data_IF_656889704005
#
_entry.id   IF_656889704005
#
_cell.length_a   1.000
_cell.length_b   1.000
_cell.length_c   1.000
_cell.angle_alpha   90.00
_cell.angle_beta   90.00
_cell.angle_gamma   90.00
#
_symmetry.space_group_name_H-M   'P 1'
#
loop_
_entity.id
_entity.type
_entity.pdbx_description
1 polymer ?
#
# COMPACT_ATOMS: atom_id res chain seq x y z
N UNK A 1 2.76 -1.16 6.55
CA UNK A 1 2.31 -0.54 7.75
C UNK A 1 1.39 -1.10 8.65
N UNK A 2 0.18 -1.22 8.30
CA UNK A 2 -0.83 -1.76 8.99
C UNK A 2 -0.48 -3.32 9.14
N UNK A 3 -0.30 -3.82 8.00
CA UNK A 3 -0.08 -5.16 8.08
C UNK A 3 1.02 -6.23 9.49
N UNK A 4 2.18 -4.97 9.40
CA UNK A 4 3.18 -5.18 10.24
C UNK A 4 2.95 -4.62 12.02
N UNK A 5 1.93 -3.64 11.80
CA UNK A 5 1.34 -3.33 13.20
C UNK A 5 0.75 -4.43 13.78
N UNK A 6 -0.30 -4.83 12.76
CA UNK A 6 -0.99 -6.09 13.07
C UNK A 6 -0.50 -7.26 13.77
N UNK A 7 0.84 -7.58 13.16
CA UNK A 7 1.58 -8.98 13.38
C UNK A 7 2.11 -8.42 14.56
N UNK A 8 2.69 -7.80 14.97
CA UNK A 8 2.90 -6.80 16.49
C UNK A 8 2.47 -7.41 17.36
N UNK A 9 1.14 -6.74 16.87
CA UNK A 9 -0.31 -7.09 18.00
C UNK A 9 -0.71 -8.11 17.95
N UNK A 10 -0.49 -8.96 17.40
CA UNK A 10 -0.91 -10.43 17.27
C UNK A 10 0.45 -11.28 18.05
N UNK A 11 1.65 -10.43 18.02
CA UNK A 11 2.55 -10.98 18.90
C UNK A 11 2.40 -10.88 20.54
N UNK A 12 2.52 -9.54 20.76
CA UNK A 12 2.01 -9.10 22.21
C UNK A 12 0.60 -9.76 22.48
N UNK A 13 -0.49 -10.38 21.99
CA UNK A 13 -1.84 -10.57 22.72
C UNK A 13 -1.05 -12.26 22.72
N UNK A 14 -0.05 -13.17 21.65
CA UNK A 14 -0.02 -14.39 21.54
C UNK A 14 0.44 -15.08 22.64
N UNK A 15 0.19 -14.55 23.87
CA UNK A 15 0.86 -15.35 25.16
C UNK A 15 -1.02 -15.67 25.46
N UNK A 16 -1.94 -14.69 25.07
CA UNK A 16 -3.31 -15.02 25.35
C UNK A 16 -4.27 -16.44 24.22
N UNK A 17 -4.97 -16.76 25.00
CA UNK A 17 -6.05 -18.12 24.03
C UNK A 17 -6.64 -17.45 22.77
N UNK A 18 -7.00 -17.97 21.80
CA UNK A 18 -7.21 -17.69 20.53
C UNK A 18 -8.70 -16.82 20.57
N UNK A 19 -9.29 -17.05 21.13
CA UNK A 19 -10.83 -16.07 22.14
C UNK A 19 -10.46 -15.03 22.13
N UNK A 20 -9.07 -14.28 22.97
CA UNK A 20 -9.08 -12.98 23.05
C UNK A 20 -8.32 -12.42 21.92
N UNK A 21 -7.40 -13.29 21.39
CA UNK A 21 -6.42 -12.74 19.99
C UNK A 21 -8.37 -11.99 18.87
N UNK A 22 -8.74 -12.98 18.50
CA UNK A 22 -10.05 -12.47 17.63
C UNK A 22 -10.86 -11.16 17.75
N UNK A 23 -11.34 -11.35 19.10
CA UNK A 23 -11.96 -10.45 19.82
C UNK A 23 -11.15 -8.83 19.96
N UNK A 24 -10.12 -8.98 19.85
CA UNK A 24 -9.11 -7.80 19.80
C UNK A 24 -8.79 -7.39 18.70
N UNK A 25 -8.44 -7.93 17.53
CA UNK A 25 -8.45 -7.94 16.19
C UNK A 25 -9.85 -7.39 15.44
N UNK A 26 -11.01 -7.74 16.19
CA UNK A 26 -12.09 -7.39 15.53
C UNK A 26 -12.28 -5.46 16.22
N UNK A 27 -12.00 -5.07 17.52
CA UNK A 27 -11.97 -4.19 18.72
C UNK A 27 -11.36 -3.29 18.54
N UNK A 28 -10.02 -3.37 17.86
CA UNK A 28 -9.42 -2.53 18.06
C UNK A 28 -9.45 -1.57 16.47
N UNK A 29 -9.64 -2.19 15.01
CA UNK A 29 -9.88 -1.47 14.48
C UNK A 29 -11.05 -0.76 14.34
N UNK A 30 -12.19 -1.25 14.75
CA UNK A 30 -13.42 -0.28 15.00
C UNK A 30 -13.54 0.64 15.80
N UNK A 31 -12.71 0.35 17.14
CA UNK A 31 -12.65 1.47 18.28
C UNK A 31 -11.93 2.54 17.37
N UNK A 32 -10.73 2.16 16.63
CA UNK A 32 -9.71 3.29 16.20
C UNK A 32 -10.34 4.08 14.70
N UNK A 33 -11.77 3.60 13.97
CA UNK A 33 -12.50 4.09 12.95
C UNK A 33 -13.84 4.91 13.76
N UNK A 34 -14.40 4.37 15.01
CA UNK A 34 -15.17 5.39 15.57
C UNK A 34 -14.73 6.35 16.24
N UNK A 35 -13.34 5.79 16.73
CA UNK A 35 -12.77 7.50 17.50
C UNK A 35 -12.15 8.21 16.39
N UNK A 36 -11.81 7.79 15.23
CA UNK A 36 -11.64 8.63 14.05
C UNK A 36 -12.67 9.14 13.69
N UNK A 37 -13.80 8.78 13.13
CA UNK A 37 -15.06 9.26 12.96
C UNK A 37 -15.14 10.75 14.26
N UNK A 38 -15.11 10.53 15.13
CA UNK A 38 -15.75 11.16 16.10
C UNK A 38 -14.50 12.28 15.96
N UNK A 39 -13.09 12.09 16.37
CA UNK A 39 -12.48 13.51 16.14
C UNK A 39 -12.25 14.08 15.00
N UNK A 40 -12.54 13.27 13.40
CA UNK A 40 -11.83 14.21 12.55
C UNK A 40 -12.93 14.58 11.84
N UNK A 41 -13.23 15.85 11.37
CA UNK A 41 -14.82 16.46 10.34
C UNK A 41 -14.31 16.07 9.64
N UNK A 42 -15.54 15.90 8.81
CA UNK A 42 -15.91 15.18 6.98
C UNK A 42 -15.04 16.12 6.31
N UNK A 43 -14.55 15.33 5.30
CA UNK A 43 -13.45 16.02 4.29
C UNK A 43 -14.18 17.26 3.52
N UNK A 44 -13.60 18.50 3.38
CA UNK A 44 -13.42 20.18 3.15
C UNK A 44 -14.34 19.82 1.86
N UNK A 45 -13.90 19.02 0.79
CA UNK A 45 -14.01 18.72 -0.75
C UNK A 45 -15.72 18.21 -0.73
N UNK A 46 -15.95 17.03 0.33
CA UNK A 46 -17.13 16.70 0.31
C UNK A 46 -18.22 17.70 0.96
N UNK A 47 -18.20 18.47 1.41
CA UNK A 47 -18.58 19.40 2.05
C UNK A 47 -19.00 20.43 1.23
N UNK A 48 -18.00 21.03 0.15
CA UNK A 48 -18.40 21.58 -0.90
C UNK A 48 -19.09 20.86 -1.97
N UNK A 49 -18.72 20.51 -2.33
CA UNK A 49 -19.85 19.30 -3.22
C UNK A 49 -21.12 18.96 -2.72
N UNK A 50 -21.24 18.99 -1.48
CA UNK A 50 -22.57 19.09 -0.98
C UNK A 50 -23.35 20.21 -0.99
N UNK A 51 -22.75 21.51 -1.03
CA UNK A 51 -23.01 22.92 -1.03
C UNK A 51 -23.07 23.73 0.20
N UNK A 52 -22.50 22.86 1.05
CA UNK A 52 -22.38 23.33 2.51
C UNK A 52 -21.37 24.27 3.13
N UNK A 53 -20.59 25.02 2.16
CA UNK A 53 -19.83 25.90 1.99
C UNK A 53 -19.10 26.68 3.64
N UNK A 54 -19.99 26.49 4.36
CA UNK A 54 -19.80 27.17 5.87
C UNK A 54 -19.29 25.77 6.49
N UNK A 55 -19.82 24.55 6.65
CA UNK A 55 -18.99 23.94 7.23
C UNK A 55 -17.56 23.30 6.28
N UNK A 56 -17.92 23.07 5.31
CA UNK A 56 -16.52 23.27 4.21
C UNK A 56 -15.09 24.11 4.84
N UNK A 57 -15.23 25.13 5.23
CA UNK A 57 -14.96 26.14 5.78
C UNK A 57 -14.21 25.68 6.80
N UNK A 58 -14.97 25.28 8.55
CA UNK A 58 -14.70 24.96 9.28
C UNK A 58 -13.81 23.55 9.33
N UNK A 59 -14.29 22.67 8.38
CA UNK A 59 -13.28 21.22 8.41
C UNK A 59 -12.19 21.46 7.45
N UNK A 60 -11.67 22.94 6.56
CA UNK A 60 -10.48 23.31 6.19
C UNK A 60 -9.45 24.18 7.01
N UNK A 61 -10.11 24.57 8.15
CA UNK A 61 -9.66 25.32 9.46
C UNK A 61 -9.43 23.65 10.59
N UNK A 62 -9.40 23.36 10.21
CA UNK A 62 -9.06 22.00 11.27
C UNK A 62 -7.94 21.01 10.67
N UNK A 63 -7.91 21.24 9.56
CA UNK A 63 -6.78 20.67 8.86
C UNK A 63 -5.41 21.62 8.89
N UNK A 64 -6.05 22.88 7.84
CA UNK A 64 -4.55 23.97 7.77
C UNK A 64 -4.13 24.71 8.86
N UNK A 65 -5.14 24.73 10.39
CA UNK A 65 -4.52 25.58 11.01
C UNK A 65 -5.98 26.86 11.78
N UNK A 66 -6.10 27.32 12.53
CA UNK A 66 -7.06 28.53 12.66
C UNK A 66 -6.66 30.00 12.25
N UNK A 67 -5.30 30.07 11.99
CA UNK A 67 -5.06 31.32 11.29
C UNK A 67 -4.62 31.29 9.38
N UNK A 68 -5.04 30.05 8.94
CA UNK A 68 -4.82 30.04 7.19
C UNK A 68 -6.01 30.95 6.40
N UNK A 69 -5.51 31.44 5.90
CA UNK A 69 -6.41 32.38 5.11
C UNK A 69 -7.41 31.35 3.88
N UNK A 70 -8.69 30.23 4.71
CA UNK A 70 -9.39 29.46 3.95
C UNK A 70 -10.29 29.84 2.86
N UNK A 71 -10.76 31.18 2.99
CA UNK A 71 -11.53 32.02 1.50
C UNK A 71 -11.08 31.37 -0.08
N UNK A 72 -8.92 31.91 0.13
CA UNK A 72 -8.76 31.94 -1.25
C UNK A 72 -8.30 30.01 -1.61
N UNK A 73 -8.54 29.10 -0.98
CA UNK A 73 -8.00 27.62 -1.04
C UNK A 73 -9.62 27.22 -1.11
N UNK A 74 -10.73 27.28 -1.19
CA UNK A 74 -12.17 27.17 -1.28
C UNK A 74 -12.16 27.54 -2.49
N UNK A 75 -12.28 28.83 -2.56
CA UNK A 75 -12.25 29.10 -4.24
C UNK A 75 -11.45 28.11 -5.21
N UNK A 76 -9.90 27.76 -4.56
CA UNK A 76 -9.58 27.27 -5.61
C UNK A 76 -10.64 25.82 -6.11
N UNK A 77 -10.60 24.81 -4.48
CA UNK A 77 -11.38 23.85 -5.04
C UNK A 77 -12.60 23.77 -5.42
N UNK A 78 -13.85 25.04 -5.38
CA UNK A 78 -14.85 25.26 -5.87
C UNK A 78 -14.22 24.87 -7.92
N UNK A 79 -13.60 25.67 -7.72
CA UNK A 79 -13.24 25.68 -9.62
C UNK A 79 -12.37 24.38 -10.07
N UNK A 80 -12.07 23.57 -9.03
CA UNK A 80 -11.57 22.50 -9.25
C UNK A 80 -12.96 21.54 -9.53
N UNK A 81 -13.76 21.41 -8.70
CA UNK A 81 -14.98 20.88 -8.54
C UNK A 81 -15.73 20.77 -10.09
N UNK A 82 -16.31 22.55 -10.10
CA UNK A 82 -16.74 22.68 -11.56
C UNK A 82 -16.04 22.13 -12.32
N UNK A 83 -14.73 22.44 -12.44
CA UNK A 83 -13.64 21.48 -13.62
C UNK A 83 -13.91 20.08 -13.64
N UNK A 84 -13.81 19.07 -12.68
CA UNK A 84 -13.84 18.18 -12.76
C UNK A 84 -15.30 17.57 -12.86
N UNK A 85 -16.67 18.23 -12.74
CA UNK A 85 -18.19 18.25 -12.75
C UNK A 85 -18.07 18.49 -14.12
N UNK A 86 -17.41 18.85 -15.39
CA UNK A 86 -17.05 18.99 -16.45
C UNK A 86 -16.91 17.89 -16.89
N UNK A 87 -15.82 17.21 -16.43
CA UNK A 87 -14.70 16.07 -16.86
C UNK A 87 -15.27 14.94 -16.10
N UNK A 88 -15.97 14.08 -16.25
CA UNK A 88 -16.51 12.87 -15.44
C UNK A 88 -14.95 12.06 -16.02
N UNK A 89 -14.44 11.43 -14.78
CA UNK A 89 -12.70 10.81 -14.57
C UNK A 89 -13.69 9.57 -15.14
N UNK A 90 -12.59 9.30 -16.42
CA UNK A 90 -13.01 8.20 -17.31
C UNK A 90 -11.42 7.42 -16.92
N UNK A 91 -11.89 6.04 -16.94
CA UNK A 91 -10.69 4.87 -16.92
C UNK A 91 -9.95 5.44 -17.78
N UNK A 92 -10.80 5.41 -19.68
CA UNK A 92 -10.04 5.94 -20.37
C UNK A 92 -8.56 6.92 -20.03
N UNK A 93 -8.70 8.12 -19.31
CA UNK A 93 -7.65 8.78 -18.76
C UNK A 93 -6.45 8.26 -18.15
N UNK A 94 -6.51 7.30 -17.53
CA UNK A 94 -5.78 6.47 -16.95
C UNK A 94 -5.22 6.28 -17.91
N UNK A 95 -5.23 5.65 -19.16
CA UNK A 95 -4.66 4.83 -20.33
C UNK A 95 -4.49 5.90 -21.66
N UNK A 96 -4.85 7.16 -21.41
CA UNK A 96 -4.45 8.04 -22.39
C UNK A 96 -3.60 8.38 -22.57
N UNK A 97 -2.45 9.17 -21.63
CA UNK A 97 -1.58 9.97 -21.81
C UNK A 97 -0.04 8.64 -21.20
N UNK A 98 0.86 8.86 -22.10
CA UNK A 98 1.82 7.75 -22.49
C UNK A 98 2.54 8.05 -21.06
N UNK A 99 2.90 8.76 -19.98
CA UNK A 99 3.06 9.04 -18.78
C UNK A 99 2.36 8.67 -17.93
N UNK A 100 1.12 8.55 -17.82
CA UNK A 100 0.64 7.45 -17.00
C UNK A 100 0.44 6.18 -17.26
N UNK A 101 0.35 6.14 -18.46
CA UNK A 101 0.43 4.25 -18.73
C UNK A 101 2.00 3.85 -18.00
N UNK A 102 3.22 4.31 -18.51
CA UNK A 102 4.14 4.16 -18.13
C UNK A 102 4.13 3.98 -16.45
N UNK A 103 3.77 5.01 -15.69
CA UNK A 103 3.63 5.29 -14.42
C UNK A 103 2.69 3.93 -13.55
N UNK A 104 1.90 3.29 -14.54
CA UNK A 104 0.88 2.13 -14.24
C UNK A 104 1.61 0.93 -14.54
N UNK A 105 1.95 1.15 -15.78
CA UNK A 105 2.65 -0.38 -15.63
C UNK A 105 3.61 -0.36 -14.72
N UNK A 106 4.69 0.44 -14.48
CA UNK A 106 5.47 0.31 -13.34
C UNK A 106 5.24 0.08 -12.02
N UNK A 107 4.08 0.96 -11.41
CA UNK A 107 3.70 0.33 -10.50
C UNK A 107 2.69 -1.05 -10.41
N UNK A 108 2.24 -1.23 -11.42
CA UNK A 108 1.51 -2.78 -11.07
C UNK A 108 2.32 -3.73 -11.59
N UNK A 109 3.82 -3.78 -12.08
CA UNK A 109 4.50 -4.64 -12.24
C UNK A 109 5.85 -4.31 -11.15
N UNK A 110 5.99 -3.08 -10.34
CA UNK A 110 6.16 -3.60 -8.77
C UNK A 110 5.82 -4.20 -8.25
N UNK A 111 4.05 -4.33 -8.25
CA UNK A 111 3.41 -4.80 -7.28
C UNK A 111 3.60 -6.68 -7.25
N UNK A 112 2.84 -6.86 -8.69
CA UNK A 112 3.39 -8.49 -8.98
C UNK A 112 4.44 -8.99 -8.37
N UNK A 113 5.74 -8.08 -8.84
CA UNK A 113 7.49 -8.65 -8.45
C UNK A 113 7.14 -8.29 -7.07
N UNK A 114 6.64 -7.73 -6.32
CA UNK A 114 6.79 -7.62 -4.57
C UNK A 114 6.25 -8.72 -4.46
N UNK A 115 4.88 -9.37 -4.88
CA UNK A 115 3.73 -10.61 -4.58
C UNK A 115 4.71 -11.63 -4.15
N UNK A 116 5.14 -11.84 -6.13
CA UNK A 116 5.86 -13.55 -6.08
C UNK A 116 7.37 -13.32 -5.77
N UNK A 117 7.98 -12.44 -4.83
CA UNK A 117 9.22 -12.53 -4.16
C UNK A 117 8.82 -13.67 -2.82
N UNK A 118 7.60 -14.12 -2.99
CA UNK A 118 7.23 -14.92 -1.89
C UNK A 118 7.18 -14.40 0.02
N UNK A 119 7.06 -13.08 -0.25
CA UNK A 119 6.92 -12.25 1.15
C UNK A 119 6.29 -12.60 2.11
N UNK A 120 4.86 -12.88 1.42
CA UNK A 120 3.67 -13.72 2.05
C UNK A 120 3.44 -15.09 2.89
N UNK A 121 4.24 -15.44 1.61
CA UNK A 121 4.08 -16.90 2.35
C UNK A 121 5.20 -17.15 3.08
N UNK A 122 6.40 -16.38 3.48
CA UNK A 122 7.59 -16.43 4.36
C UNK A 122 7.12 -15.90 5.74
N UNK A 123 5.82 -14.80 5.69
CA UNK A 123 5.78 -14.10 6.56
C UNK A 123 4.36 -15.38 7.28
N UNK A 124 3.52 -15.80 6.61
CA UNK A 124 2.52 -16.99 6.93
C UNK A 124 2.98 -18.37 7.66
N UNK A 125 4.28 -18.87 6.40
CA UNK A 125 4.70 -20.06 6.81
C UNK A 125 6.42 -20.42 7.36
N UNK A 126 6.85 -18.97 7.76
CA UNK A 126 7.83 -18.65 9.00
C UNK A 126 8.01 -20.14 9.59
N UNK A 127 7.07 -20.35 10.44
CA UNK A 127 7.73 -21.19 11.28
C UNK A 127 7.44 -22.86 11.05
N UNK A 128 7.30 -23.08 9.67
CA UNK A 128 7.24 -24.29 9.42
C UNK A 128 8.40 -24.15 8.27
N UNK A 129 8.76 -23.41 7.96
CA UNK A 129 10.34 -23.08 7.25
C UNK A 129 11.41 -22.94 8.20
N UNK A 130 11.09 -22.22 8.96
CA UNK A 130 12.66 -22.22 9.90
C UNK A 130 12.56 -23.62 10.84
N UNK A 131 11.36 -24.43 10.72
CA UNK A 131 11.28 -25.72 11.27
C UNK A 131 11.74 -27.02 10.59
N UNK A 132 11.64 -27.00 9.75
CA UNK A 132 12.60 -27.50 8.28
C UNK A 132 13.99 -26.79 8.22
N UNK A 133 13.94 -26.06 8.32
CA UNK A 133 15.43 -25.64 8.50
C UNK A 133 16.69 -25.75 9.79
N UNK A 134 15.93 -26.60 10.32
CA UNK A 134 16.77 -26.98 11.61
C UNK A 134 16.97 -25.87 12.72
N UNK A 135 16.73 -24.83 12.85
CA UNK A 135 16.43 -23.66 13.57
C UNK A 135 15.75 -23.88 14.88
N UNK A 136 16.64 -23.91 16.26
CA UNK A 136 16.25 -23.79 17.32
C UNK A 136 15.73 -22.47 17.76
N UNK A 137 15.52 -21.30 16.90
CA UNK A 137 15.51 -20.09 17.26
C UNK A 137 13.74 -20.03 17.98
N UNK A 138 13.94 -19.60 19.26
CA UNK A 138 12.33 -19.34 19.93
C UNK A 138 11.81 -18.40 19.13
N UNK A 139 10.48 -18.91 18.66
CA UNK A 139 9.09 -18.00 18.21
C UNK A 139 9.12 -16.40 17.63
N UNK A 140 9.53 -15.91 18.96
CA UNK A 140 9.62 -14.60 19.45
C UNK A 140 11.25 -13.68 18.49
N UNK A 141 12.90 -14.50 18.70
CA UNK A 141 13.45 -13.76 17.91
C UNK A 141 13.64 -14.06 16.56
N UNK A 142 12.60 -15.18 15.63
CA UNK A 142 12.12 -14.93 14.61
C UNK A 142 11.01 -13.79 13.74
N UNK A 143 10.40 -13.58 14.38
CA UNK A 143 9.33 -12.80 14.16
C UNK A 143 10.30 -11.12 14.20
N UNK A 144 11.33 -11.03 14.99
CA UNK A 144 12.09 -9.79 14.94
C UNK A 144 12.42 -9.73 13.87
N UNK A 145 13.10 -10.29 13.03
CA UNK A 145 14.23 -9.93 12.13
C UNK A 145 13.11 -10.31 10.44
N UNK A 146 11.83 -10.80 11.20
CA UNK A 146 11.03 -10.63 10.02
C UNK A 146 10.19 -9.11 9.58
N UNK A 147 9.82 -8.69 11.02
CA UNK A 147 9.60 -7.62 11.45
C UNK A 147 10.82 -6.06 10.82
N UNK A 148 11.93 -6.47 11.34
CA UNK A 148 12.49 -5.72 10.87
C UNK A 148 12.62 -4.89 9.25
N UNK A 149 12.79 -6.16 8.77
CA UNK A 149 12.56 -6.37 6.93
C UNK A 149 11.76 -5.87 6.53
N UNK A 150 10.35 -6.03 6.95
CA UNK A 150 9.23 -5.23 6.28
C UNK A 150 9.00 -4.11 6.61
N UNK A 151 9.67 -3.05 8.25
CA UNK A 151 9.80 -1.85 8.48
C UNK A 151 10.64 -1.61 7.31
N UNK A 152 11.65 -1.75 7.07
CA UNK A 152 12.54 -1.55 6.02
C UNK A 152 11.84 -1.01 4.82
N UNK A 153 10.92 -1.70 4.15
CA UNK A 153 9.93 -1.69 2.74
C UNK A 153 9.04 -0.40 2.92
N UNK A 154 8.37 -0.23 3.80
CA UNK A 154 7.34 0.09 3.99
C UNK A 154 7.59 1.90 3.90
N UNK A 155 9.12 1.77 4.03
CA UNK A 155 9.39 3.75 4.26
C UNK A 155 9.68 4.08 2.63
N UNK A 156 9.98 2.96 1.37
CA UNK A 156 10.35 3.42 0.32
C UNK A 156 8.81 3.93 -0.63
N UNK A 157 7.72 4.16 -0.79
CA UNK A 157 6.67 4.23 -1.34
C UNK A 157 6.08 5.38 -1.67
N UNK A 158 6.49 5.36 -3.23
CA UNK A 158 5.63 6.46 -3.96
C UNK A 158 5.09 7.40 -3.24
N UNK A 159 4.34 8.23 -2.64
CA UNK A 159 3.18 8.75 -2.32
C UNK A 159 2.87 10.01 -3.88
N UNK A 160 2.43 9.19 -4.83
CA UNK A 160 1.59 9.73 -6.32
C UNK A 160 1.24 9.17 -7.19
N UNK A 161 0.07 7.93 -6.97
CA UNK A 161 -0.89 7.49 -7.79
C UNK A 161 -2.22 8.18 -7.75
N UNK A 162 -2.66 8.81 -9.11
CA UNK A 162 -4.48 8.90 -9.13
C UNK A 162 -5.30 8.03 -8.18
N UNK A 163 -6.61 8.61 -7.76
CA UNK A 163 -7.18 7.23 -6.93
C UNK A 163 -7.30 6.06 -7.45
N UNK A 164 -7.83 6.27 -8.86
CA UNK A 164 -7.80 5.25 -9.56
C UNK A 164 -7.27 4.00 -9.45
N UNK A 165 -5.52 4.50 -10.09
CA UNK A 165 -4.56 3.48 -10.16
C UNK A 165 -4.27 2.95 -9.00
N UNK A 166 -4.37 4.00 -7.57
CA UNK A 166 -3.83 3.46 -6.74
C UNK A 166 -5.21 1.96 -6.00
N UNK A 167 -6.23 2.36 -6.44
CA UNK A 167 -7.29 1.44 -6.47
C UNK A 167 -7.04 0.35 -6.91
N UNK A 168 -6.91 0.02 -8.07
CA UNK A 168 -6.05 -1.16 -9.37
C UNK A 168 -4.59 -1.75 -8.18
N UNK A 169 -4.08 -1.06 -8.18
CA UNK A 169 -2.62 -1.52 -7.88
C UNK A 169 -2.90 -2.32 -6.35
N UNK A 170 -3.53 -1.76 -5.53
CA UNK A 170 -3.94 -2.48 -4.28
C UNK A 170 -4.64 -3.70 -4.39
N UNK A 171 -5.67 -3.59 -5.17
CA UNK A 171 -6.63 -4.92 -5.56
C UNK A 171 -5.40 -6.21 -6.28
N UNK A 172 -4.85 -5.66 -7.16
CA UNK A 172 -3.97 -6.45 -8.05
C UNK A 172 -3.02 -6.69 -6.50
N UNK A 173 -2.19 -5.95 -6.15
CA UNK A 173 -1.42 -6.61 -4.91
C UNK A 173 -2.08 -7.89 -3.91
N UNK A 174 -3.44 -7.04 -3.02
CA UNK A 174 -4.34 -8.47 -2.19
C UNK A 174 -4.53 -9.41 -3.34
N UNK A 175 -4.47 -10.06 -4.53
CA UNK A 175 -5.25 -10.54 -5.46
C UNK A 175 -3.67 -11.73 -5.20
N UNK A 176 -2.84 -10.84 -5.68
CA UNK A 176 -1.32 -11.57 -5.45
C UNK A 176 -0.96 -12.73 -4.54
N UNK A 177 -0.97 -11.33 -3.24
CA UNK A 177 -0.86 -12.19 -1.90
C UNK A 177 -1.56 -13.13 -1.76
N UNK A 178 -2.72 -13.27 -1.93
CA UNK A 178 -3.57 -14.31 -1.68
C UNK A 178 -3.39 -15.54 -2.54
N UNK A 179 -2.79 -15.44 -3.96
CA UNK A 179 -2.30 -16.18 -5.18
C UNK A 179 -1.10 -16.84 -4.14
N UNK A 180 -0.12 -16.47 -4.32
CA UNK A 180 1.26 -16.81 -3.94
C UNK A 180 0.72 -17.39 -2.18
N UNK A 181 0.11 -16.91 -1.71
CA UNK A 181 -0.30 -17.97 -0.67
C UNK A 181 -0.48 -19.00 -0.25
N UNK A 182 -1.74 -19.02 -1.34
CA UNK A 182 -2.57 -20.26 -1.67
C UNK A 182 -1.69 -21.40 -2.10
N UNK A 183 -0.72 -21.02 -3.15
CA UNK A 183 0.09 -21.78 -4.15
C UNK A 183 1.32 -22.57 -3.14
N UNK A 184 1.80 -21.69 -2.24
CA UNK A 184 2.71 -21.75 -1.43
C UNK A 184 2.68 -23.36 -0.81
N UNK A 185 1.66 -23.32 -0.51
CA UNK A 185 1.33 -24.63 0.29
C UNK A 185 1.47 -26.09 -0.89
N UNK A 186 0.90 -25.64 -2.00
CA UNK A 186 1.09 -27.07 -2.88
C UNK A 186 2.43 -26.87 -3.50
N UNK A 187 2.99 -25.88 -3.84
CA UNK A 187 4.65 -26.27 -4.16
C UNK A 187 5.67 -27.05 -3.37
N UNK A 188 5.08 -26.49 -2.25
CA UNK A 188 6.47 -27.05 -1.08
C UNK A 188 5.50 -28.48 -0.64
N UNK A 189 4.25 -28.62 -1.19
CA UNK A 189 4.18 -30.58 -1.05
C UNK A 189 4.49 -30.82 -2.02
N UNK A 190 4.69 -30.67 -3.56
CA UNK A 190 4.74 -31.41 -4.50
C UNK A 190 6.34 -31.08 -4.89
N UNK A 191 6.88 -30.13 -5.07
CA UNK A 191 8.41 -29.99 -5.50
C UNK A 191 9.13 -29.81 -4.33
N UNK A 192 8.64 -29.42 -2.90
CA UNK A 192 10.36 -29.53 -1.82
C UNK A 192 10.16 -28.01 -1.56
N UNK A 193 10.47 -27.95 -0.16
CA UNK A 193 10.88 -26.33 -0.25
C UNK A 193 11.71 -25.74 -0.46
N UNK A 194 12.60 -26.69 -1.08
CA UNK A 194 14.19 -26.22 -1.61
C UNK A 194 14.02 -25.58 -3.29
N UNK A 195 13.07 -26.32 -3.80
CA UNK A 195 12.77 -26.07 -4.96
C UNK A 195 11.94 -24.74 -5.08
N UNK A 196 10.86 -24.76 -4.27
CA UNK A 196 10.05 -23.31 -3.97
C UNK A 196 10.53 -22.33 -3.82
N UNK A 197 11.88 -22.38 -3.10
CA UNK A 197 12.70 -20.51 -2.78
C UNK A 197 13.14 -20.77 -3.93
N UNK A 198 13.73 -21.64 -4.64
CA UNK A 198 14.19 -20.94 -5.56
C UNK A 198 13.76 -20.62 -6.76
N UNK A 199 12.25 -20.87 -7.13
CA UNK A 199 11.23 -20.42 -8.25
C UNK A 199 10.94 -18.95 -7.52
N UNK A 200 11.18 -18.52 -5.84
CA UNK A 200 10.72 -17.18 -5.62
C UNK A 200 12.69 -16.44 -6.06
N UNK A 201 13.67 -16.86 -5.71
CA UNK A 201 14.79 -16.17 -5.60
C UNK A 201 14.78 -15.81 -7.49
N UNK A 202 14.12 -16.70 -8.57
CA UNK A 202 14.39 -16.25 -10.09
C UNK A 202 13.34 -15.43 -10.05
N UNK A 203 12.56 -15.38 -9.46
CA UNK A 203 11.37 -14.34 -9.24
C UNK A 203 11.94 -12.58 -8.77
N UNK A 204 12.41 -12.54 -8.08
CA UNK A 204 13.25 -11.72 -7.22
C UNK A 204 14.27 -11.24 -8.21
N UNK A 205 15.24 -12.19 -8.98
CA UNK A 205 16.12 -11.62 -9.60
C UNK A 205 15.00 -11.06 -11.17
N UNK A 206 14.22 -11.69 -11.56
CA UNK A 206 13.55 -10.93 -12.95
C UNK A 206 12.85 -9.30 -12.37
N UNK A 207 12.34 -9.79 -11.34
CA UNK A 207 11.92 -8.27 -10.52
C UNK A 207 13.02 -7.23 -10.29
N UNK A 208 13.85 -7.50 -9.90
CA UNK A 208 15.74 -7.25 -9.78
C UNK A 208 15.70 -6.05 -11.14
N UNK A 209 15.84 -6.70 -11.94
CA UNK A 209 16.28 -6.40 -13.84
C UNK A 209 15.21 -5.50 -14.24
N UNK A 210 13.85 -6.15 -14.08
CA UNK A 210 12.88 -5.00 -14.54
C UNK A 210 12.80 -3.96 -13.71
N UNK A 211 13.03 -3.86 -12.36
CA UNK A 211 13.29 -2.33 -11.44
C UNK A 211 14.35 -1.66 -12.29
N UNK A 212 15.01 -2.33 -12.55
CA UNK A 212 16.68 -1.12 -13.11
C UNK A 212 16.25 -0.75 -14.11
N UNK A 213 15.97 -1.72 -14.75
CA UNK A 213 15.39 -1.44 -16.68
C UNK A 213 14.51 -0.35 -16.90
N UNK A 214 13.21 -1.02 -15.83
CA UNK A 214 11.95 0.35 -16.09
C UNK A 214 11.91 1.46 -15.23
N UNK A 215 11.98 1.39 -14.07
CA UNK A 215 11.85 2.32 -12.83
C UNK A 215 13.38 4.00 -13.51
N UNK A 216 12.55 4.88 -13.73
CA UNK A 216 13.46 6.02 -13.84
C UNK A 216 13.99 6.32 -12.09
N UNK A 217 15.24 6.71 -12.16
CA UNK A 217 16.01 6.91 -11.12
C UNK A 217 15.03 8.56 -10.69
N UNK A 218 14.34 8.74 -9.27
CA UNK A 218 13.52 9.44 -8.79
C UNK A 218 14.77 10.42 -8.13
N UNK A 219 15.93 9.95 -7.54
CA UNK A 219 16.73 10.64 -7.12
C UNK A 219 17.13 12.17 -7.56
N UNK A 220 16.25 13.16 -6.69
CA UNK A 220 17.00 14.51 -6.91
C UNK A 220 15.81 15.02 -8.09
N UNK A 221 14.90 14.14 -8.32
CA UNK A 221 14.29 15.07 -9.37
C UNK A 221 12.47 15.40 -9.27
N UNK A 222 11.79 16.72 -9.42
CA UNK A 222 10.74 17.11 -9.34
C UNK A 222 9.70 16.45 -9.85
N UNK A 223 8.09 16.00 -9.64
CA UNK A 223 7.45 15.30 -9.69
C UNK A 223 7.21 15.93 -11.43
N UNK A 224 6.99 16.80 -11.90
CA UNK A 224 6.74 17.30 -12.85
C UNK A 224 7.85 17.07 -13.82
N UNK A 225 9.21 16.90 -13.61
CA UNK A 225 9.92 16.29 -14.18
C UNK A 225 10.37 14.57 -14.29
N UNK A 226 9.49 14.12 -13.52
CA UNK A 226 9.59 12.75 -13.24
C UNK A 226 8.53 12.26 -14.15
N UNK A 227 7.14 13.20 -14.80
CA UNK A 227 6.65 13.46 -15.28
C UNK A 227 6.57 13.18 -16.67
N UNK A 228 7.64 14.23 -17.04
CA UNK A 228 8.46 14.04 -18.31
C UNK A 228 8.44 13.47 -19.00
N UNK A 229 9.64 12.96 -18.08
CA UNK A 229 10.76 11.54 -18.51
C UNK A 229 9.79 10.51 -18.54
N UNK A 230 8.76 9.99 -17.74
CA UNK A 230 7.91 8.97 -18.02
C UNK A 230 6.98 9.50 -19.46
N UNK A 231 6.81 10.78 -19.35
CA UNK A 231 6.11 10.84 -20.57
C UNK A 231 6.58 10.69 -21.85
N UNK A 232 8.54 10.71 -22.33
CA UNK A 232 9.27 10.26 -23.02
C UNK A 232 9.89 11.10 -23.43
N UNK A 233 10.16 12.45 -22.73
CA UNK A 233 11.11 13.31 -23.00
C UNK A 233 12.28 13.62 -21.95
N UNK A 234 13.21 13.54 -22.45
CA UNK A 234 14.58 13.82 -21.76
C UNK A 234 15.39 14.62 -21.79
#
# INVERSE_FOLDING_TARGET
MFLTLGILYLYCLGLSTYTVIAIGCLAVPILLLVLFFLVVPETPIYLMKSGNNKKAEVSLRFYRGSRYDVPLELAAIQREIDAAARKKASFSDLVSSRANLRALIISLGLMVFQQFSGVNAVIFYSNDIFKSAGSTLDPGNKLIILLHIMLRRSLLGPLCVKGIATGIAVAVNWIGAFLVTLCFGFLVRHFGSAATFWIFTVCCVVGTVFTFMVVPETKGKTLAQIQRELGGEK
#
